data_IF_314017231368
#
_entry.id   IF_314017231368
#
_cell.length_a   1.000
_cell.length_b   1.000
_cell.length_c   1.000
_cell.angle_alpha   90.00
_cell.angle_beta   90.00
_cell.angle_gamma   90.00
#
_symmetry.space_group_name_H-M   'P 1'
#
loop_
_entity.id
_entity.type
_entity.pdbx_description
1 polymer ?
#
# COMPACT_ATOMS: atom_id res chain seq x y z
N UNK A 1 -2.36 -3.30 7.57
CA UNK A 1 -0.99 -3.42 6.40
C UNK A 1 -1.96 -4.02 5.15
N UNK A 2 -1.56 -3.83 4.08
CA UNK A 2 -1.79 -4.46 2.72
C UNK A 2 -1.07 -5.82 2.68
N UNK A 3 -1.42 -7.20 1.96
CA UNK A 3 -0.76 -8.06 1.48
C UNK A 3 0.11 -7.36 0.46
N UNK A 4 1.70 -7.72 0.15
CA UNK A 4 2.78 -7.53 -0.74
C UNK A 4 2.05 -8.31 -2.07
N UNK A 5 1.90 -9.21 -1.84
CA UNK A 5 1.27 -9.68 -3.43
C UNK A 5 0.32 -9.09 -4.02
N UNK A 6 -0.56 -8.30 -3.63
CA UNK A 6 -1.93 -7.86 -3.73
C UNK A 6 -1.36 -6.17 -4.81
N UNK A 7 -0.01 -5.82 -4.16
CA UNK A 7 0.26 -4.49 -4.74
C UNK A 7 1.06 -4.46 -5.84
N UNK A 8 0.73 -3.69 -6.46
CA UNK A 8 1.48 -3.78 -8.11
C UNK A 8 2.05 -2.64 -8.19
N UNK A 9 3.46 -2.26 -7.95
CA UNK A 9 4.33 -0.90 -8.11
C UNK A 9 4.44 -0.70 -9.65
N UNK A 10 3.91 0.28 -10.35
CA UNK A 10 4.83 0.35 -12.22
C UNK A 10 6.03 1.63 -11.47
N UNK A 11 6.83 1.07 -12.13
CA UNK A 11 7.92 2.27 -11.95
C UNK A 11 7.41 2.71 -13.59
N UNK A 12 6.35 3.31 -14.21
CA UNK A 12 5.92 3.57 -15.99
C UNK A 12 6.81 4.55 -16.32
N UNK A 13 7.56 4.34 -17.71
CA UNK A 13 7.91 5.01 -18.01
C UNK A 13 6.91 5.60 -19.46
N UNK A 14 6.64 6.86 -19.07
CA UNK A 14 5.22 7.18 -20.15
C UNK A 14 5.64 7.51 -21.41
N UNK A 15 4.99 6.73 -22.55
CA UNK A 15 5.40 7.25 -23.66
C UNK A 15 5.09 8.31 -24.13
N UNK A 16 5.10 9.87 -23.30
CA UNK A 16 4.91 10.85 -23.43
C UNK A 16 5.64 12.04 -22.69
N UNK A 17 6.90 10.89 -21.59
CA UNK A 17 8.11 12.13 -21.15
C UNK A 17 7.64 12.05 -19.18
N UNK A 18 7.27 10.78 -18.88
CA UNK A 18 8.17 10.82 -17.46
C UNK A 18 7.39 9.51 -16.79
N UNK A 19 8.90 9.50 -16.11
CA UNK A 19 9.06 8.21 -14.98
C UNK A 19 8.03 8.37 -13.72
N UNK A 20 6.49 8.30 -13.54
CA UNK A 20 5.65 8.32 -12.95
C UNK A 20 5.55 7.01 -11.35
N UNK A 21 5.72 7.40 -10.50
CA UNK A 21 5.12 6.13 -9.74
C UNK A 21 3.89 5.68 -9.50
N UNK A 22 3.43 4.34 -9.87
CA UNK A 22 1.90 4.30 -9.78
C UNK A 22 1.54 3.20 -8.61
N UNK A 23 0.98 3.20 -7.39
CA UNK A 23 0.78 1.54 -7.00
C UNK A 23 -0.51 1.78 -7.51
N UNK A 24 -0.86 0.18 -7.00
CA UNK A 24 -1.97 -0.32 -7.42
C UNK A 24 -2.56 -1.30 -6.39
N UNK A 25 -3.66 -1.23 -6.23
CA UNK A 25 -4.50 -2.76 -5.28
C UNK A 25 -4.94 -3.45 -5.91
N UNK A 26 -4.32 -4.78 -6.41
CA UNK A 26 -4.89 -5.35 -8.05
C UNK A 26 -6.38 -6.30 -7.24
N UNK A 27 -7.03 -6.35 -6.53
CA UNK A 27 -7.68 -7.29 -6.81
C UNK A 27 -9.21 -6.11 -6.56
N UNK A 28 -8.92 -4.38 -6.07
CA UNK A 28 -9.82 -3.98 -6.39
C UNK A 28 -9.58 -2.79 -7.35
N UNK A 29 -8.46 -2.66 -7.80
CA UNK A 29 -7.85 -1.55 -8.83
C UNK A 29 -8.36 -0.42 -8.11
N UNK A 30 -8.03 0.21 -6.73
CA UNK A 30 -7.58 1.26 -6.35
C UNK A 30 -6.37 1.70 -6.37
N UNK A 31 -5.84 2.56 -6.92
CA UNK A 31 -4.40 3.31 -7.67
C UNK A 31 -4.81 4.43 -6.59
N UNK A 32 -3.03 5.02 -6.95
CA UNK A 32 -2.45 6.14 -6.25
C UNK A 32 -1.10 6.34 -7.29
N UNK A 33 -1.30 7.32 -8.15
CA UNK A 33 -0.20 7.81 -9.21
C UNK A 33 0.52 9.34 -8.58
N UNK A 34 1.86 9.62 -8.77
CA UNK A 34 2.18 11.19 -8.55
C UNK A 34 2.40 11.60 -10.14
N UNK A 35 1.76 13.10 -9.85
CA UNK A 35 1.46 13.75 -10.96
C UNK A 35 2.67 14.39 -11.57
N UNK A 36 3.39 13.83 -11.15
CA UNK A 36 4.59 14.75 -11.28
C UNK A 36 5.91 14.21 -11.05
N UNK A 37 7.44 14.90 -12.05
CA UNK A 37 8.19 14.31 -11.84
C UNK A 37 8.61 13.95 -10.32
N UNK A 38 9.78 13.02 -10.17
CA UNK A 38 10.13 12.80 -8.82
C UNK A 38 11.30 13.48 -8.06
N UNK A 39 11.64 14.12 -8.71
CA UNK A 39 12.61 15.67 -8.48
C UNK A 39 12.45 16.29 -6.96
N UNK A 40 13.51 15.19 -5.60
CA UNK A 40 12.91 15.59 -4.23
C UNK A 40 11.91 14.99 -3.79
N UNK A 41 11.65 13.91 -4.48
CA UNK A 41 10.34 13.11 -3.45
C UNK A 41 11.38 11.93 -3.42
N UNK A 42 10.99 11.72 -2.04
CA UNK A 42 11.43 10.22 -1.11
C UNK A 42 9.94 9.05 -1.79
N UNK A 43 10.58 8.19 -1.98
CA UNK A 43 9.76 7.35 -2.98
C UNK A 43 9.39 6.54 -1.92
N UNK A 44 10.19 6.18 -0.94
CA UNK A 44 9.85 4.89 0.19
C UNK A 44 8.78 5.92 1.24
N UNK A 45 8.49 6.99 1.44
CA UNK A 45 7.94 8.27 1.84
C UNK A 45 6.62 7.65 1.37
N UNK A 46 6.63 8.57 0.17
CA UNK A 46 5.33 8.46 -0.32
C UNK A 46 4.68 7.05 -1.15
N UNK A 47 5.49 5.72 -1.17
CA UNK A 47 5.36 4.47 -1.24
C UNK A 47 4.19 4.19 -0.11
N UNK A 48 4.73 4.29 1.14
CA UNK A 48 4.25 3.98 2.49
C UNK A 48 2.85 5.35 2.41
N UNK A 49 2.95 6.01 2.45
CA UNK A 49 1.56 7.20 2.54
C UNK A 49 0.50 6.73 1.26
N UNK A 50 0.60 5.98 0.30
CA UNK A 50 -0.05 5.22 -0.57
C UNK A 50 -1.02 4.28 -0.12
N UNK A 51 -0.03 3.36 0.39
CA UNK A 51 -0.41 2.01 1.10
C UNK A 51 -1.32 2.04 2.24
N UNK A 52 -0.78 3.44 3.11
CA UNK A 52 -1.94 4.10 4.40
C UNK A 52 -3.16 4.20 3.62
N UNK A 53 -3.50 4.88 2.49
CA UNK A 53 -4.35 5.86 2.17
C UNK A 53 -5.39 4.90 1.37
N UNK A 54 -4.80 3.31 0.80
CA UNK A 54 -5.47 2.45 0.22
C UNK A 54 -5.87 1.60 1.54
N UNK A 55 -5.15 1.37 2.56
CA UNK A 55 -5.62 0.54 3.56
C UNK A 55 -6.89 1.15 4.50
N UNK A 56 -6.91 2.82 4.72
CA UNK A 56 -8.15 3.25 5.04
C UNK A 56 -9.20 2.87 3.78
N UNK A 57 -8.98 3.60 2.56
CA UNK A 57 -10.03 3.46 1.50
C UNK A 57 -10.96 2.18 1.74
N UNK A 58 -9.77 0.68 1.72
CA UNK A 58 -10.12 -0.81 1.75
C UNK A 58 -11.71 -0.83 3.43
N UNK A 59 -10.60 -0.28 4.35
CA UNK A 59 -11.75 -0.55 5.52
C UNK A 59 -12.76 1.04 5.28
N UNK A 60 -12.71 1.49 5.02
CA UNK A 60 -14.09 2.78 4.61
C UNK A 60 -15.23 1.84 3.57
N UNK A 61 -14.38 0.83 3.22
CA UNK A 61 -15.25 0.21 1.62
C UNK A 61 -15.53 -1.23 2.16
N UNK A 62 -15.72 -1.32 3.65
CA UNK A 62 -16.02 -2.60 4.41
C UNK A 62 -15.21 -3.90 3.56
N UNK A 63 -13.94 -3.81 2.97
CA UNK A 63 -12.86 -4.85 2.29
C UNK A 63 -11.95 -5.43 3.01
N UNK A 64 -12.55 -5.43 4.39
CA UNK A 64 -11.43 -5.98 5.91
C UNK A 64 -10.61 -7.09 5.60
N UNK A 65 -11.15 -7.85 4.11
CA UNK A 65 -10.56 -9.57 3.80
C UNK A 65 -9.03 -9.33 2.98
N UNK A 66 -8.78 -7.65 2.75
CA UNK A 66 -7.86 -7.05 2.05
C UNK A 66 -6.67 -6.50 2.74
N UNK A 67 -6.84 -6.53 4.19
CA UNK A 67 -5.86 -5.67 4.99
C UNK A 67 -5.63 -6.49 5.99
N UNK A 68 -4.45 -6.99 5.60
CA UNK A 68 -3.76 -7.73 7.13
C UNK A 68 -3.95 -7.03 7.94
N UNK A 69 -4.65 -7.67 9.29
CA UNK A 69 -4.77 -7.13 10.86
C UNK A 69 -3.42 -7.27 11.07
N UNK A 70 -3.00 -6.40 11.23
CA UNK A 70 -1.55 -5.69 12.05
C UNK A 70 -1.75 -6.57 13.67
N UNK A 71 -1.98 -7.62 13.68
CA UNK A 71 -2.27 -8.43 14.65
C UNK A 71 -1.82 -9.86 15.07
N UNK A 72 -0.62 -9.99 15.22
CA UNK A 72 0.17 -11.19 16.13
C UNK A 72 1.41 -10.71 16.43
N UNK A 73 1.96 -9.78 16.91
CA UNK A 73 2.79 -9.27 17.43
C UNK A 73 2.83 -8.26 18.96
N UNK A 74 2.22 -8.65 19.92
CA UNK A 74 2.57 -8.79 21.11
C UNK A 74 1.60 -9.95 22.20
N UNK A 75 0.39 -10.54 21.94
CA UNK A 75 0.14 -11.18 22.70
C UNK A 75 -0.08 -12.71 22.71
N UNK A 76 0.87 -13.38 21.93
CA UNK A 76 1.26 -14.94 21.67
C UNK A 76 2.26 -15.59 22.96
N UNK A 77 2.84 -14.42 23.68
CA UNK A 77 3.66 -14.51 24.76
C UNK A 77 2.88 -14.60 26.23
N UNK A 78 1.66 -14.19 26.67
CA UNK A 78 1.05 -14.16 27.81
C UNK A 78 0.08 -15.43 27.94
N UNK A 79 -0.10 -16.69 27.07
CA UNK A 79 -1.11 -17.47 27.28
C UNK A 79 0.22 -19.02 27.11
N UNK A 80 0.64 -19.49 28.48
CA UNK A 80 1.71 -20.41 29.25
C UNK A 80 2.00 -19.94 30.33
N UNK A 81 1.58 -20.45 31.32
CA UNK A 81 1.07 -21.82 31.95
C UNK A 81 0.74 -21.75 33.19
N UNK A 82 -0.07 -22.84 33.65
CA UNK A 82 -0.88 -22.38 34.98
C UNK A 82 -0.67 -22.05 36.29
#
# INVERSE_FOLDING_TARGET
MLREEEIQTHAGGASHGGDFPRLVHAPTGIERCHPGPLAGVNRYELTQQWLAEIEAELVAHGLHQYVIPEYRTKNRRQQKRP
#
